data_IF_516585039848
#
_entry.id   IF_516585039848
#
_cell.length_a   1.000
_cell.length_b   1.000
_cell.length_c   1.000
_cell.angle_alpha   90.00
_cell.angle_beta   90.00
_cell.angle_gamma   90.00
#
_symmetry.space_group_name_H-M   'P 1'
#
loop_
_entity.id
_entity.type
_entity.pdbx_description
1 polymer ?
#
# COMPACT_ATOMS: atom_id res chain seq x y z
N UNK A 1 10.97 1.39 -3.59
CA UNK A 1 10.20 2.07 -4.62
C UNK A 1 10.72 2.98 -5.92
N UNK A 2 10.55 2.70 -6.83
CA UNK A 2 11.13 2.97 -8.13
C UNK A 2 10.58 4.88 -8.77
N UNK A 3 9.08 5.03 -8.33
CA UNK A 3 8.97 6.24 -8.70
C UNK A 3 7.98 6.93 -7.88
N UNK A 4 7.31 6.35 -6.95
CA UNK A 4 6.97 7.13 -5.92
C UNK A 4 8.14 7.62 -4.97
N UNK A 5 8.05 9.05 -4.52
CA UNK A 5 9.29 9.39 -3.51
C UNK A 5 7.68 9.41 -1.81
N UNK A 6 8.44 8.96 -0.96
CA UNK A 6 8.48 8.85 0.43
C UNK A 6 9.74 8.59 1.24
N UNK A 7 9.96 10.17 1.70
CA UNK A 7 11.59 10.16 2.70
C UNK A 7 11.35 10.97 3.50
N UNK A 8 11.75 11.18 4.25
CA UNK A 8 12.29 11.95 5.66
C UNK A 8 13.04 13.30 5.30
N UNK A 9 12.47 14.55 5.27
CA UNK A 9 13.28 16.03 5.57
C UNK A 9 12.49 16.94 6.11
N UNK A 10 13.64 17.45 6.50
CA UNK A 10 13.20 18.84 7.69
C UNK A 10 12.30 18.65 8.84
N UNK A 11 12.27 17.48 9.21
CA UNK A 11 11.72 17.59 10.63
C UNK A 11 9.89 17.08 9.98
N UNK A 12 10.06 16.28 8.96
CA UNK A 12 8.64 15.48 8.07
C UNK A 12 8.75 14.74 7.20
N UNK A 13 7.67 14.09 6.69
CA UNK A 13 8.05 13.63 5.44
C UNK A 13 7.54 13.75 4.50
N UNK A 14 8.38 14.06 3.42
CA UNK A 14 7.90 14.48 1.98
C UNK A 14 7.25 13.36 0.94
N UNK A 15 6.37 12.84 0.73
CA UNK A 15 5.06 12.54 -0.09
C UNK A 15 5.71 12.54 -1.35
N UNK A 16 5.60 12.02 -2.60
CA UNK A 16 4.77 12.60 -3.84
C UNK A 16 5.04 11.73 -5.27
N UNK A 17 3.65 11.13 -5.52
CA UNK A 17 3.19 10.32 -6.48
C UNK A 17 3.43 10.90 -7.65
N UNK A 18 3.93 12.25 -8.36
CA UNK A 18 3.55 12.59 -9.66
C UNK A 18 4.35 11.33 -10.81
N UNK A 19 5.79 11.03 -9.93
CA UNK A 19 6.60 10.72 -11.18
C UNK A 19 6.15 8.93 -11.29
N UNK A 20 5.10 8.14 -10.18
CA UNK A 20 4.29 7.33 -10.54
C UNK A 20 3.11 7.49 -11.24
N UNK A 21 2.38 8.20 -11.53
CA UNK A 21 1.32 8.71 -11.68
C UNK A 21 1.70 9.39 -13.41
N UNK A 22 2.80 9.47 -13.81
CA UNK A 22 3.35 9.87 -15.20
C UNK A 22 3.34 8.34 -15.81
N UNK A 23 3.96 7.59 -14.90
CA UNK A 23 4.32 6.29 -15.49
C UNK A 23 3.14 5.35 -15.89
N UNK A 24 2.47 5.24 -14.85
CA UNK A 24 1.30 4.13 -14.88
C UNK A 24 0.80 4.21 -15.65
N UNK A 25 0.37 4.69 -16.85
CA UNK A 25 -0.33 4.54 -17.70
C UNK A 25 0.31 3.53 -18.81
N UNK A 26 1.83 3.56 -18.63
CA UNK A 26 2.75 2.88 -19.84
C UNK A 26 2.60 1.22 -19.49
N UNK A 27 2.34 1.09 -18.24
CA UNK A 27 2.21 -0.37 -17.83
C UNK A 27 0.77 -1.03 -17.01
N UNK A 28 0.17 0.23 -16.61
CA UNK A 28 -1.11 -0.52 -15.91
C UNK A 28 -1.71 -1.50 -16.65
N UNK A 29 -1.63 -2.00 -18.15
CA UNK A 29 -2.34 -3.15 -19.11
C UNK A 29 -1.28 -4.18 -18.57
N UNK A 30 -0.02 -4.14 -17.89
CA UNK A 30 0.13 -5.35 -17.64
C UNK A 30 0.57 -5.70 -15.91
N UNK A 31 -0.67 -4.87 -15.42
CA UNK A 31 -1.15 -5.17 -14.29
C UNK A 31 -2.34 -6.00 -14.17
N UNK A 32 -2.16 -6.82 -13.08
CA UNK A 32 -3.70 -8.02 -12.59
C UNK A 32 -4.65 -6.99 -12.83
N UNK A 33 -5.85 -7.39 -12.71
CA UNK A 33 -7.09 -6.88 -12.76
C UNK A 33 -7.39 -6.06 -11.35
N UNK A 34 -7.06 -6.81 -10.42
CA UNK A 34 -7.38 -6.01 -9.13
C UNK A 34 -6.49 -4.73 -8.57
N UNK A 35 -5.06 -5.31 -8.94
CA UNK A 35 -3.67 -4.34 -8.56
C UNK A 35 -4.38 -2.95 -9.58
N UNK A 36 -4.58 -3.51 -10.84
CA UNK A 36 -5.03 -2.37 -12.08
C UNK A 36 -5.90 -1.52 -11.72
N UNK A 37 -6.93 -2.27 -11.28
CA UNK A 37 -8.10 -1.29 -10.65
C UNK A 37 -7.51 -0.16 -9.47
N UNK A 38 -6.87 -0.79 -8.28
CA UNK A 38 -6.41 -0.18 -6.85
C UNK A 38 -5.59 0.86 -7.33
N UNK A 39 -4.71 0.89 -8.54
CA UNK A 39 -3.83 1.60 -8.51
C UNK A 39 -4.04 2.45 -9.35
N UNK A 40 -5.07 2.76 -10.58
CA UNK A 40 -5.40 3.40 -11.45
C UNK A 40 -7.02 4.39 -10.40
N UNK A 41 -6.88 4.03 -9.27
CA UNK A 41 -7.70 4.59 -8.82
C UNK A 41 -8.01 6.07 -8.41
N UNK A 42 -8.35 7.44 -9.01
CA UNK A 42 -7.96 8.31 -9.00
C UNK A 42 -8.11 8.87 -7.79
N UNK A 43 -9.00 8.59 -6.44
CA UNK A 43 -8.95 9.18 -5.43
C UNK A 43 -7.79 8.50 -4.63
N UNK A 44 -6.87 7.48 -5.04
CA UNK A 44 -6.20 6.98 -3.91
C UNK A 44 -4.53 7.48 -3.99
N UNK A 45 -3.94 8.34 -4.85
CA UNK A 45 -3.30 9.53 -4.77
C UNK A 45 -3.35 11.04 -5.02
N UNK A 46 -4.73 11.11 -4.29
CA UNK A 46 -4.93 12.68 -4.44
C UNK A 46 -4.97 12.91 -2.64
N UNK A 47 -4.00 13.46 -2.55
CA UNK A 47 -3.49 13.52 -1.19
C UNK A 47 -4.56 14.87 -0.89
N UNK A 48 -5.10 15.57 -1.13
CA UNK A 48 -6.36 16.78 -0.67
C UNK A 48 -6.91 16.50 0.18
N UNK A 49 -7.04 17.38 0.89
CA UNK A 49 -8.08 17.73 1.78
C UNK A 49 -9.43 16.90 1.71
N UNK A 50 -10.08 16.65 2.60
CA UNK A 50 -11.17 15.95 2.33
C UNK A 50 -11.36 14.91 1.75
N UNK A 51 -10.47 14.11 1.39
CA UNK A 51 -10.30 12.71 0.07
C UNK A 51 -10.12 11.45 1.34
N UNK A 52 -10.98 10.93 1.71
CA UNK A 52 -11.30 9.86 2.30
C UNK A 52 -10.95 8.53 2.12
N UNK A 53 -10.43 8.50 0.50
CA UNK A 53 -10.29 7.25 -0.21
C UNK A 53 -8.55 7.30 -0.74
N UNK A 54 -7.62 8.44 -0.20
CA UNK A 54 -6.75 8.57 -0.40
C UNK A 54 -5.74 7.00 0.91
N UNK A 55 -4.85 6.14 0.64
CA UNK A 55 -3.81 5.62 1.34
C UNK A 55 -3.04 6.26 2.24
N UNK A 56 -2.62 7.76 2.10
CA UNK A 56 -2.09 8.18 3.17
C UNK A 56 -2.54 8.00 4.23
N UNK A 57 -1.36 7.95 5.76
CA UNK A 57 -2.09 8.46 6.79
C UNK A 57 -3.06 7.08 7.40
N UNK A 58 -3.28 6.01 6.73
CA UNK A 58 -4.35 4.48 6.78
C UNK A 58 -3.00 4.50 7.79
N UNK A 59 -3.92 3.73 8.89
CA UNK A 59 -3.08 3.11 10.39
C UNK A 59 -2.60 1.58 10.18
N UNK A 60 -1.66 0.74 10.41
CA UNK A 60 -1.36 -0.62 10.21
C UNK A 60 -1.85 -1.17 11.33
N UNK A 61 -3.36 -2.00 11.02
CA UNK A 61 -3.60 -2.56 12.15
C UNK A 61 -3.81 -4.05 12.18
N UNK A 62 -3.49 -4.86 11.09
CA UNK A 62 -3.76 -6.20 10.95
C UNK A 62 -3.14 -6.62 9.59
N UNK A 63 -2.24 -7.92 10.25
CA UNK A 63 -1.57 -9.06 8.91
C UNK A 63 -2.15 -10.20 9.11
N UNK A 64 -2.66 -10.96 8.18
CA UNK A 64 -2.91 -12.02 8.09
C UNK A 64 -2.40 -12.88 6.97
N UNK A 65 -1.72 -13.91 8.04
CA UNK A 65 -1.40 -15.00 6.46
C UNK A 65 -2.02 -16.22 6.76
N UNK A 66 -2.36 -16.56 5.51
CA UNK A 66 -2.82 -17.82 5.82
C UNK A 66 -1.69 -19.08 5.99
N UNK A 67 -1.69 -19.89 6.84
CA UNK A 67 -0.93 -21.00 7.07
C UNK A 67 -1.03 -22.19 6.65
N UNK A 68 -1.81 -22.37 5.42
CA UNK A 68 -2.44 -23.58 4.53
C UNK A 68 -1.59 -23.73 3.23
N UNK A 69 -0.85 -22.53 2.81
CA UNK A 69 0.27 -22.38 1.74
C UNK A 69 -0.74 -22.64 0.57
N UNK A 70 -2.13 -21.50 0.93
CA UNK A 70 -3.07 -21.42 -0.52
C UNK A 70 -2.06 -20.10 -0.67
N UNK A 71 -0.83 -19.27 -0.25
CA UNK A 71 -0.48 -18.10 -0.24
C UNK A 71 -1.22 -16.92 -0.08
N UNK A 72 -2.40 -17.12 0.77
CA UNK A 72 -3.11 -15.90 0.46
C UNK A 72 -2.38 -15.02 2.07
N UNK A 73 -2.23 -13.59 1.53
CA UNK A 73 -2.17 -12.30 2.86
C UNK A 73 -3.15 -11.50 2.73
N UNK A 74 -3.39 -11.45 4.20
CA UNK A 74 -4.51 -9.84 4.37
C UNK A 74 -3.58 -8.78 5.09
N UNK A 75 -3.51 -7.32 4.40
CA UNK A 75 -3.11 -6.75 4.93
C UNK A 75 -4.62 -5.19 5.72
N UNK A 76 -4.36 -5.13 6.49
CA UNK A 76 -5.88 -4.37 7.44
C UNK A 76 -5.10 -2.72 7.82
N UNK A 77 -5.48 -1.77 6.93
CA UNK A 77 -5.32 -0.62 7.62
C UNK A 77 -6.26 0.10 8.43
N UNK A 78 -6.34 0.32 9.83
CA UNK A 78 -7.40 1.43 10.44
C UNK A 78 -7.63 2.46 10.06
N UNK A 79 -8.76 3.56 9.67
CA UNK A 79 -9.41 4.49 9.54
C UNK A 79 -8.09 5.60 10.49
N UNK A 80 -7.69 6.99 9.87
CA UNK A 80 -6.83 7.94 11.02
C UNK A 80 -8.31 8.57 10.79
N UNK A 81 -9.27 8.81 12.34
CA UNK A 81 -9.91 9.62 12.98
C UNK A 81 -10.13 10.91 11.99
N UNK A 82 -9.74 11.66 11.31
CA UNK A 82 -9.10 12.79 11.07
C UNK A 82 -9.28 13.31 9.89
N UNK A 83 -8.92 12.24 8.51
CA UNK A 83 -9.35 11.78 7.55
C UNK A 83 -9.82 10.40 6.85
N UNK A 84 -9.98 9.74 7.34
CA UNK A 84 -10.76 8.53 6.70
C UNK A 84 -11.86 8.06 7.60
N UNK A 85 -13.38 7.79 6.94
CA UNK A 85 -14.22 7.56 7.36
C UNK A 85 -14.44 5.55 7.37
N UNK A 86 -13.42 5.03 6.29
CA UNK A 86 -13.39 3.60 6.58
C UNK A 86 -11.94 3.50 6.02
N UNK A 87 -11.67 2.20 6.68
CA UNK A 87 -10.24 1.84 6.51
C UNK A 87 -10.17 0.62 5.39
N UNK A 88 -8.93 0.04 4.95
CA UNK A 88 -8.69 -0.30 4.24
C UNK A 88 -8.63 -1.78 4.34
N UNK A 89 -9.38 -2.69 3.58
CA UNK A 89 -8.25 -4.17 3.24
C UNK A 89 -7.97 -4.26 2.32
N UNK A 90 -7.13 -5.28 2.18
CA UNK A 90 -6.01 -5.46 1.21
C UNK A 90 -5.87 -6.79 1.30
N UNK A 91 -6.30 -7.67 0.06
CA UNK A 91 -6.45 -9.31 0.06
C UNK A 91 -5.28 -9.62 -0.84
N UNK A 92 -4.37 -10.56 -0.82
CA UNK A 92 -3.37 -10.56 -1.90
C UNK A 92 -3.44 -12.50 -2.08
N UNK A 93 -3.49 -12.88 -3.59
CA UNK A 93 -3.70 -13.91 -3.90
C UNK A 93 -2.22 -14.33 -4.49
N UNK A 94 -2.00 -15.74 -4.73
CA UNK A 94 -1.06 -16.50 -4.73
C UNK A 94 0.91 -15.24 -4.60
N UNK A 95 0.72 -15.29 -3.50
CA UNK A 95 1.58 -14.52 -2.83
C UNK A 95 2.89 -15.33 -2.77
N UNK A 96 4.02 -14.80 -3.62
CA UNK A 96 5.41 -15.63 -3.91
C UNK A 96 6.06 -14.73 -2.86
N UNK A 97 6.22 -14.03 -2.01
CA UNK A 97 7.34 -12.79 -1.28
C UNK A 97 6.35 -12.08 -0.75
N UNK A 98 6.81 -11.85 1.19
CA UNK A 98 6.45 -10.83 1.79
C UNK A 98 7.71 -10.35 2.82
N UNK A 99 7.92 -8.88 2.75
CA UNK A 99 8.68 -8.75 3.86
C UNK A 99 8.22 -7.39 4.19
N UNK A 100 8.78 -7.45 5.98
CA UNK A 100 8.34 -5.91 6.25
C UNK A 100 9.80 -5.21 6.57
N UNK A 101 10.67 -4.40 5.96
CA UNK A 101 11.78 -3.55 6.21
C UNK A 101 11.84 -2.72 7.29
N UNK A 102 12.03 -2.59 8.14
CA UNK A 102 11.75 -1.27 9.61
C UNK A 102 13.48 -0.38 9.17
N UNK A 103 13.10 0.43 8.73
CA UNK A 103 14.23 1.53 9.11
C UNK A 103 15.12 1.78 10.38
N UNK A 104 14.43 1.91 11.62
CA UNK A 104 14.85 2.25 12.63
C UNK A 104 14.47 0.76 13.85
N UNK A 105 15.13 1.08 15.06
CA UNK A 105 14.54 0.43 15.99
C UNK A 105 13.76 0.55 16.47
N UNK A 106 12.54 -0.96 16.38
CA UNK A 106 11.22 -0.25 16.39
C UNK A 106 10.64 0.35 17.80
N UNK A 107 10.10 1.85 17.57
CA UNK A 107 8.84 1.82 18.74
C UNK A 107 8.02 1.51 18.92
N UNK A 108 7.73 0.95 19.52
CA UNK A 108 6.69 -0.35 20.02
C UNK A 108 4.98 0.28 20.17
N UNK A 109 5.50 1.88 20.68
CA UNK A 109 4.56 2.84 20.78
C UNK A 109 3.49 3.28 19.84
N UNK A 110 4.10 3.74 18.26
CA UNK A 110 3.67 4.53 17.71
C UNK A 110 3.16 3.46 16.56
N UNK A 111 2.09 3.90 16.26
CA UNK A 111 1.43 2.88 15.15
C UNK A 111 2.12 3.31 13.81
N UNK A 112 2.42 2.19 12.79
CA UNK A 112 3.37 2.91 11.55
C UNK A 112 2.09 3.13 11.26
N UNK A 113 2.12 4.40 9.96
CA UNK A 113 0.75 5.02 9.20
C UNK A 113 1.55 4.48 7.51
N UNK A 114 0.88 5.02 6.92
CA UNK A 114 0.76 4.54 5.12
C UNK A 114 1.47 6.17 4.77
N UNK A 115 2.80 5.94 4.13
CA UNK A 115 2.86 6.96 3.45
C UNK A 115 2.52 7.19 1.99
N UNK A 116 3.09 6.17 1.37
CA UNK A 116 2.45 6.03 -0.05
C UNK A 116 2.63 4.48 -0.25
N UNK A 117 2.56 3.96 -1.31
CA UNK A 117 2.29 2.75 -2.08
C UNK A 117 2.99 2.83 -3.49
N UNK A 118 3.66 1.65 -4.42
CA UNK A 118 3.71 1.83 -5.67
C UNK A 118 3.47 0.29 -6.14
N UNK A 119 2.71 0.12 -7.17
CA UNK A 119 2.75 -1.03 -7.47
C UNK A 119 3.10 -1.37 -9.14
N UNK A 120 3.71 -2.18 -8.97
CA UNK A 120 4.35 -2.78 -10.89
C UNK A 120 3.88 -3.62 -11.28
N UNK A 121 4.19 -4.15 -12.33
CA UNK A 121 3.82 -5.22 -12.82
C UNK A 121 5.19 -6.17 -12.18
N UNK A 122 5.11 -7.48 -12.46
CA UNK A 122 5.96 -8.53 -11.72
C UNK A 122 6.54 -9.63 -13.15
N UNK A 123 7.50 -10.28 -12.90
CA UNK A 123 8.42 -10.38 -13.93
C UNK A 123 7.15 -11.57 -14.30
N UNK A 124 6.62 -12.58 -13.77
CA UNK A 124 5.25 -13.61 -13.69
C UNK A 124 3.77 -13.57 -14.16
N UNK A 125 3.62 -12.22 -14.71
CA UNK A 125 2.50 -11.87 -14.94
C UNK A 125 1.33 -11.60 -13.52
N UNK A 126 2.37 -11.57 -12.69
CA UNK A 126 1.68 -11.12 -11.00
C UNK A 126 1.99 -9.47 -11.09
N UNK A 127 2.16 -8.35 -9.91
CA UNK A 127 2.70 -7.96 -9.55
C UNK A 127 3.57 -7.47 -8.31
N UNK A 128 4.19 -6.68 -7.91
CA UNK A 128 4.67 -6.10 -6.68
C UNK A 128 4.07 -4.82 -6.47
N UNK A 129 3.89 -5.37 -5.08
CA UNK A 129 3.15 -3.71 -3.78
C UNK A 129 4.13 -3.69 -2.76
N UNK A 130 4.53 -2.42 -3.37
CA UNK A 130 5.40 -1.76 -2.37
C UNK A 130 5.14 -0.50 -1.66
N UNK A 131 4.25 -0.41 0.00
CA UNK A 131 4.11 -0.02 0.56
C UNK A 131 4.99 0.98 1.86
N UNK A 132 5.39 2.06 1.66
CA UNK A 132 6.14 3.06 2.58
C UNK A 132 5.53 3.12 3.43
N UNK A 133 5.86 2.62 4.94
CA UNK A 133 5.39 3.87 6.37
C UNK A 133 5.79 4.52 6.51
N UNK A 134 5.59 5.02 8.21
CA UNK A 134 6.74 5.91 8.93
C UNK A 134 7.72 5.40 9.14
N UNK A 135 7.73 4.24 9.64
CA UNK A 135 9.00 3.16 10.27
C UNK A 135 9.83 2.19 9.78
N UNK A 136 8.89 1.81 8.88
CA UNK A 136 8.90 0.55 7.91
C UNK A 136 8.68 0.39 5.91
N UNK A 137 8.94 -0.22 5.77
CA UNK A 137 8.42 -0.82 4.32
C UNK A 137 7.86 -1.99 4.30
N UNK A 138 6.81 -2.15 3.38
CA UNK A 138 5.93 -3.45 2.97
C UNK A 138 6.07 -3.90 1.80
N UNK A 139 6.94 -5.17 1.56
CA UNK A 139 7.31 -5.48 -0.05
C UNK A 139 6.69 -6.74 -0.19
N UNK A 140 5.10 -7.07 -0.60
CA UNK A 140 4.37 -8.20 -1.08
C UNK A 140 4.48 -8.21 -3.19
N UNK A 141 4.98 -9.46 -3.36
CA UNK A 141 5.18 -10.06 -4.74
C UNK A 141 4.03 -11.19 -4.61
N UNK A 142 2.87 -11.07 -5.68
CA UNK A 142 1.68 -11.80 -5.87
C UNK A 142 0.76 -11.90 -7.15
N UNK A 143 0.05 -12.54 -7.20
CA UNK A 143 -0.61 -12.85 -8.51
C UNK A 143 -1.72 -11.73 -9.18
N UNK A 144 -2.34 -10.73 -7.92
CA UNK A 144 -3.22 -10.49 -8.04
C UNK A 144 -3.70 -9.58 -6.11
N UNK A 145 -4.24 -8.65 -6.28
CA UNK A 145 -4.85 -8.24 -4.72
C UNK A 145 -5.98 -7.76 -5.28
N UNK A 146 -6.60 -8.03 -3.62
CA UNK A 146 -8.00 -6.60 -4.25
C UNK A 146 -8.26 -6.39 -2.92
N UNK A 147 -8.53 -5.03 -2.99
CA UNK A 147 -8.65 -3.57 -2.37
C UNK A 147 -9.63 -3.57 -1.60
N UNK A 148 -10.32 -3.49 -0.49
CA UNK A 148 -11.89 -3.29 -0.19
C UNK A 148 -12.09 -2.25 0.94
N UNK A 149 -12.40 -0.96 0.80
CA UNK A 149 -12.64 0.56 1.89
C UNK A 149 -13.90 -0.13 2.86
N UNK A 150 -13.97 0.09 3.84
CA UNK A 150 -15.11 -0.63 4.74
C UNK A 150 -14.17 -0.25 5.95
N UNK A 151 -15.28 -0.81 6.90
CA UNK A 151 -15.18 -1.34 8.60
C UNK A 151 -13.86 -3.26 8.21
N UNK A 152 -12.66 -2.44 8.46
CA UNK A 152 -11.84 -3.07 9.30
C UNK A 152 -12.32 -3.60 10.32
N UNK A 153 -11.79 -5.07 11.20
CA UNK A 153 -12.74 -5.39 11.75
C UNK A 153 -10.94 -6.19 13.08
#
# INVERSE_FOLDING_TARGET
>A
MKYVTAVWDDGGFHVDPRAYLAELPKFRDQLPAGAREFASDPAHYALGHGNGRCVKDLELSGIQMAIDKSGGLTLEFAPNQWKHDAGLRISYSGVTHFSIDYEHSIDWMLVDTVLLDEILPGEDGGCVHEIALTDASITVRCKDLRAVWGDVG
#
